data_IF_646529163478
#
_entry.id   IF_646529163478
#
_cell.length_a   1.000
_cell.length_b   1.000
_cell.length_c   1.000
_cell.angle_alpha   90.00
_cell.angle_beta   90.00
_cell.angle_gamma   90.00
#
_symmetry.space_group_name_H-M   'P 1'
#
loop_
_entity.id
_entity.type
_entity.pdbx_description
1 polymer ?
#
# COMPACT_ATOMS: atom_id res chain seq x y z
N UNK A 1 14.65 5.72 0.76
CA UNK A 1 15.53 5.54 -0.25
C UNK A 1 16.11 4.15 -0.86
N UNK A 2 15.20 3.58 -0.96
CA UNK A 2 15.59 2.00 -1.13
C UNK A 2 14.25 1.01 -1.34
N UNK A 3 13.09 1.30 -1.30
CA UNK A 3 11.65 0.80 -1.71
C UNK A 3 10.89 1.73 -1.93
N UNK A 4 10.24 2.02 -2.91
CA UNK A 4 9.04 3.06 -3.50
C UNK A 4 7.77 2.93 -2.51
N UNK A 5 7.86 1.79 -1.93
CA UNK A 5 6.50 1.57 -1.17
C UNK A 5 6.81 2.38 0.23
N UNK A 6 8.03 1.51 0.98
CA UNK A 6 8.28 2.48 2.07
C UNK A 6 8.71 4.10 2.09
N UNK A 7 9.56 4.68 1.02
CA UNK A 7 9.50 6.06 0.88
C UNK A 7 7.97 6.35 0.50
N UNK A 8 7.06 5.87 -0.27
CA UNK A 8 5.51 6.62 0.04
C UNK A 8 5.21 6.49 1.52
N UNK A 9 5.35 5.48 2.17
CA UNK A 9 4.45 5.60 3.44
C UNK A 9 5.70 6.76 4.20
N UNK A 10 6.78 6.75 4.32
CA UNK A 10 7.57 7.31 4.89
C UNK A 10 7.09 8.98 4.67
N UNK A 11 6.85 8.86 3.38
CA UNK A 11 6.67 10.29 3.11
C UNK A 11 5.35 11.32 3.68
N UNK A 12 4.60 9.78 4.35
CA UNK A 12 2.91 10.41 5.04
C UNK A 12 3.76 10.61 6.54
N UNK A 13 4.62 10.45 7.20
CA UNK A 13 4.57 9.93 8.87
C UNK A 13 4.39 11.62 9.37
N UNK A 14 4.62 12.76 8.60
CA UNK A 14 4.38 13.94 8.97
C UNK A 14 3.43 14.70 8.37
N UNK A 15 2.39 13.93 7.84
CA UNK A 15 1.40 14.66 6.81
C UNK A 15 -0.06 14.45 7.84
N UNK A 16 -1.12 15.31 7.46
CA UNK A 16 -1.75 15.64 8.28
C UNK A 16 -3.12 15.78 7.69
N UNK A 17 -4.41 14.87 8.23
CA UNK A 17 -5.78 15.13 7.59
C UNK A 17 -5.93 14.33 6.60
N UNK A 18 -6.31 14.99 5.54
CA UNK A 18 -6.68 14.71 4.15
C UNK A 18 -4.91 13.87 3.25
N UNK A 19 -4.29 14.45 4.11
CA UNK A 19 -2.92 14.37 2.78
C UNK A 19 -2.49 12.72 3.68
N UNK A 20 -3.09 12.30 4.27
CA UNK A 20 -2.90 10.88 5.20
C UNK A 20 -4.10 9.40 4.09
N UNK A 21 -5.06 10.50 3.56
CA UNK A 21 -6.41 9.26 3.02
C UNK A 21 -5.59 9.60 1.57
N UNK A 22 -5.43 7.75 1.51
CA UNK A 22 -4.95 6.78 -0.06
C UNK A 22 -6.38 6.00 -0.48
N UNK A 23 -5.78 5.63 -1.28
CA UNK A 23 -6.59 4.26 -1.74
C UNK A 23 -5.96 3.18 -1.08
N UNK A 24 -6.06 1.78 -0.93
CA UNK A 24 -5.39 0.66 -0.76
C UNK A 24 -6.03 -0.59 -1.33
N UNK A 25 -5.21 -1.24 -2.06
CA UNK A 25 -5.40 -2.49 -3.05
C UNK A 25 -4.60 -3.46 -2.32
N UNK A 26 -5.61 -4.49 -1.39
CA UNK A 26 -5.24 -5.26 -0.89
C UNK A 26 -5.33 -6.93 -1.70
N UNK A 27 -4.55 -7.24 -1.65
CA UNK A 27 -4.83 -9.08 -2.30
C UNK A 27 -4.67 -10.13 -1.22
N UNK A 28 -5.38 -11.02 -0.83
CA UNK A 28 -5.28 -12.08 -0.23
C UNK A 28 -6.32 -13.23 -1.08
N UNK A 29 -5.12 -14.34 -0.75
CA UNK A 29 -5.05 -15.79 -1.51
C UNK A 29 -5.80 -15.49 -3.08
N UNK A 30 -5.73 -14.16 -3.62
CA UNK A 30 -6.13 -13.96 -5.15
C UNK A 30 -6.85 -13.13 -5.30
N UNK A 31 -7.76 -12.63 -4.14
CA UNK A 31 -9.33 -11.91 -3.80
C UNK A 31 -8.23 -10.53 -3.58
N UNK A 32 -8.99 -9.75 -5.07
CA UNK A 32 -8.43 -8.26 -4.67
C UNK A 32 -9.92 -7.44 -3.86
N UNK A 33 -9.24 -6.58 -2.88
CA UNK A 33 -9.91 -5.63 -2.08
C UNK A 33 -10.05 -4.11 -2.66
N UNK A 34 -10.63 -2.80 -2.90
CA UNK A 34 -10.53 -2.10 -3.36
C UNK A 34 -10.81 -1.23 -2.09
N UNK A 35 -10.68 -0.29 -1.17
CA UNK A 35 -10.83 0.40 -0.58
C UNK A 35 -10.18 2.25 -0.37
N UNK A 36 -11.09 3.06 0.33
CA UNK A 36 -10.14 4.09 1.04
C UNK A 36 -10.11 4.04 2.63
N UNK A 37 -8.43 4.62 2.38
CA UNK A 37 -7.70 4.09 3.41
C UNK A 37 -7.10 5.81 4.40
N UNK A 38 -7.03 5.62 5.44
CA UNK A 38 -5.93 6.74 6.16
C UNK A 38 -5.25 5.38 6.92
N UNK A 39 -3.94 5.78 6.53
CA UNK A 39 -2.46 5.99 6.96
C UNK A 39 -2.42 6.43 8.28
N UNK A 40 -1.77 5.67 9.56
CA UNK A 40 -1.70 5.99 10.76
C UNK A 40 -0.92 5.26 11.31
N UNK A 41 0.11 5.92 12.79
CA UNK A 41 0.79 5.14 13.91
C UNK A 41 1.84 4.91 12.68
N UNK A 42 2.54 5.15 11.73
CA UNK A 42 3.46 5.52 11.10
C UNK A 42 4.65 5.31 11.29
N UNK A 43 5.73 4.15 11.60
CA UNK A 43 6.55 4.00 12.43
C UNK A 43 7.77 3.64 10.98
N UNK A 44 8.30 4.69 10.46
CA UNK A 44 9.17 4.56 8.38
C UNK A 44 10.78 3.97 8.77
N UNK A 45 11.10 3.90 10.72
CA UNK A 45 12.69 3.46 10.91
C UNK A 45 12.25 2.78 12.02
N UNK A 46 12.45 1.63 12.47
CA UNK A 46 12.81 0.91 13.71
C UNK A 46 13.93 -0.08 13.92
N UNK A 47 14.89 -0.63 14.66
CA UNK A 47 15.55 -1.37 14.97
C UNK A 47 17.18 -1.22 14.99
N UNK A 48 17.36 -1.71 16.09
CA UNK A 48 18.95 -1.71 16.63
C UNK A 48 19.91 -2.19 15.47
N UNK A 49 21.04 -1.64 15.88
CA UNK A 49 21.83 -1.73 14.64
C UNK A 49 22.32 -3.02 14.19
N UNK A 50 21.84 -3.91 14.93
CA UNK A 50 22.37 -5.21 14.52
C UNK A 50 21.03 -5.99 13.91
N UNK A 51 20.17 -5.78 13.77
CA UNK A 51 18.56 -6.21 13.52
C UNK A 51 17.74 -5.86 11.91
N UNK A 52 17.21 -6.27 11.10
CA UNK A 52 16.84 -6.38 10.03
C UNK A 52 15.91 -5.18 10.49
N UNK A 53 15.63 -4.20 9.56
CA UNK A 53 14.79 -2.72 9.53
C UNK A 53 13.42 -3.34 9.75
N UNK A 54 12.81 -2.70 10.74
CA UNK A 54 11.01 -2.91 10.64
C UNK A 54 11.11 -1.41 10.45
N UNK A 55 9.43 -1.93 9.50
CA UNK A 55 8.90 -1.00 9.36
C UNK A 55 7.33 -0.95 9.89
N UNK A 56 6.62 -0.17 9.97
CA UNK A 56 5.00 -0.14 10.70
C UNK A 56 3.96 0.60 9.87
N UNK A 57 2.63 0.53 9.81
CA UNK A 57 2.21 1.48 9.49
C UNK A 57 0.75 0.35 10.07
N UNK A 58 -0.40 1.52 10.25
CA UNK A 58 -1.43 1.27 10.44
C UNK A 58 -3.02 1.50 9.13
N UNK A 59 -3.47 0.76 8.49
CA UNK A 59 -4.35 0.82 7.47
C UNK A 59 -5.66 0.62 7.93
N UNK A 60 -6.29 2.16 7.96
CA UNK A 60 -7.20 2.16 8.62
C UNK A 60 -8.89 2.07 7.41
N UNK A 61 -9.51 1.20 7.37
CA UNK A 61 -10.28 1.21 5.94
C UNK A 61 -11.61 2.43 6.71
N UNK A 62 -11.88 3.27 5.53
CA UNK A 62 -13.08 4.25 5.24
C UNK A 62 -14.44 4.08 5.07
N UNK A 63 -14.78 2.92 5.74
CA UNK A 63 -15.98 2.61 5.00
C UNK A 63 -15.48 0.96 4.25
N UNK A 64 -17.09 0.46 3.51
CA UNK A 64 -16.98 -0.62 3.28
C UNK A 64 -16.17 -0.63 2.00
N UNK A 65 -15.10 -2.06 2.60
CA UNK A 65 -14.21 -2.32 0.74
C UNK A 65 -14.86 -2.34 -0.30
N UNK A 66 -14.14 -2.57 -1.16
CA UNK A 66 -14.95 -3.12 -3.04
C UNK A 66 -14.32 -4.64 -3.39
N UNK A 67 -15.00 -4.98 -3.57
CA UNK A 67 -14.39 -6.35 -4.10
C UNK A 67 -14.23 -5.82 -5.45
N UNK A 68 -13.14 -5.71 -6.37
CA UNK A 68 -12.68 -6.15 -7.58
C UNK A 68 -13.31 -7.31 -8.61
N UNK A 69 -14.40 -6.86 -9.18
CA UNK A 69 -14.96 -7.33 -10.52
C UNK A 69 -14.18 -8.14 -11.38
N UNK A 70 -13.73 -8.74 -11.37
CA UNK A 70 -12.68 -9.13 -12.94
C UNK A 70 -11.00 -9.63 -12.00
N UNK A 71 -10.14 -10.40 -13.16
CA UNK A 71 -9.11 -11.02 -12.75
C UNK A 71 -8.37 -9.71 -12.60
N UNK A 72 -7.72 -9.74 -11.22
CA UNK A 72 -6.35 -8.45 -11.31
C UNK A 72 -4.92 -9.25 -11.64
N UNK A 73 -4.28 -8.41 -12.56
CA UNK A 73 -2.94 -8.84 -12.80
C UNK A 73 -1.63 -7.88 -12.51
N UNK A 74 -0.84 -8.26 -11.86
CA UNK A 74 0.53 -7.45 -11.81
C UNK A 74 1.48 -7.18 -12.60
N UNK A 75 1.68 -6.99 -12.80
CA UNK A 75 3.15 -6.12 -13.43
C UNK A 75 4.24 -7.76 -13.10
N UNK A 76 4.82 -8.48 -13.73
CA UNK A 76 6.03 -9.21 -13.49
C UNK A 76 7.32 -9.14 -13.14
N UNK A 77 7.07 -7.28 -13.09
CA UNK A 77 8.62 -6.58 -12.94
C UNK A 77 8.03 -5.11 -12.21
N UNK A 78 8.75 -4.79 -11.97
CA UNK A 78 8.79 -2.99 -11.08
C UNK A 78 8.95 -2.45 -12.28
N UNK A 79 8.46 -1.07 -12.51
CA UNK A 79 8.55 0.20 -13.15
C UNK A 79 10.16 0.46 -12.60
N UNK A 80 10.86 1.66 -13.39
CA UNK A 80 12.05 2.01 -13.06
C UNK A 80 12.33 2.89 -11.68
N UNK A 81 10.82 2.90 -11.11
CA UNK A 81 11.20 3.70 -9.72
C UNK A 81 10.47 2.74 -8.74
N UNK A 82 10.63 1.37 -9.02
CA UNK A 82 9.95 0.36 -8.52
C UNK A 82 8.75 0.18 -7.81
N UNK A 83 7.95 0.64 -8.82
CA UNK A 83 6.22 0.27 -8.47
C UNK A 83 5.57 -0.63 -9.44
N UNK A 84 5.36 -1.60 -8.84
CA UNK A 84 4.24 -2.47 -9.60
C UNK A 84 3.20 -1.89 -10.24
N UNK A 85 2.69 -2.20 -11.65
CA UNK A 85 1.15 -1.76 -12.04
C UNK A 85 0.18 -2.88 -12.13
N UNK A 86 -0.92 -2.51 -11.94
CA UNK A 86 -2.08 -3.45 -11.09
C UNK A 86 -3.05 -3.05 -11.79
N UNK A 87 -3.48 -4.10 -12.73
CA UNK A 87 -4.60 -3.81 -13.80
C UNK A 87 -5.57 -4.31 -13.80
N UNK A 88 -7.29 -4.24 -13.47
CA UNK A 88 -8.12 -5.19 -13.72
C UNK A 88 -8.73 -5.05 -14.94
N UNK A 89 -9.03 -6.59 -15.60
CA UNK A 89 -9.65 -6.69 -16.67
C UNK A 89 -10.96 -6.91 -16.13
N UNK A 90 -11.88 -6.47 -17.23
CA UNK A 90 -13.19 -6.47 -16.64
C UNK A 90 -13.83 -8.11 -16.96
N UNK A 91 -14.70 -8.77 -16.16
CA UNK A 91 -15.06 -9.67 -16.48
C UNK A 91 -16.23 -9.97 -17.19
N UNK A 92 -15.86 -10.70 -18.65
CA UNK A 92 -17.08 -10.85 -19.39
C UNK A 92 -18.17 -11.78 -19.04
#
# INVERSE_FOLDING_TARGET
MGDAAQDYVASKQFAIGNALHTRALWIDNGEAILAEVTLSNIVPTGGNANANQTFQVTIVFNGAPVAINGKLTMSDSPNSDGTYTATVAPQL
#
